data_IF_257884061577
#
_entry.id   IF_257884061577
#
_cell.length_a   1.000
_cell.length_b   1.000
_cell.length_c   1.000
_cell.angle_alpha   90.00
_cell.angle_beta   90.00
_cell.angle_gamma   90.00
#
_symmetry.space_group_name_H-M   'P 1'
#
loop_
_entity.id
_entity.type
_entity.pdbx_description
1 polymer ?
#
# COMPACT_ATOMS: atom_id res chain seq x y z
N UNK A 26 -1.73 -15.91 -16.37
CA UNK A 26 -1.64 -15.97 -14.89
C UNK A 26 -0.70 -14.90 -14.29
N UNK A 27 -0.77 -14.75 -12.96
CA UNK A 27 0.03 -13.78 -12.17
C UNK A 27 1.36 -14.39 -11.67
N UNK A 28 2.24 -13.55 -11.08
CA UNK A 28 3.54 -13.98 -10.45
C UNK A 28 3.33 -14.44 -8.99
N UNK A 29 4.31 -15.15 -8.42
CA UNK A 29 4.17 -15.72 -7.06
C UNK A 29 4.62 -14.66 -6.00
N UNK A 30 4.08 -14.73 -4.75
CA UNK A 30 4.26 -13.71 -3.68
C UNK A 30 5.68 -13.14 -3.38
N UNK A 31 6.64 -13.98 -2.93
CA UNK A 31 8.09 -13.59 -2.84
C UNK A 31 8.51 -12.54 -3.95
N UNK A 32 8.35 -12.89 -5.24
CA UNK A 32 8.84 -12.04 -6.33
C UNK A 32 8.04 -10.76 -6.56
N UNK A 33 6.73 -10.78 -6.35
CA UNK A 33 5.83 -9.81 -7.02
C UNK A 33 6.12 -8.39 -6.71
N UNK A 34 6.20 -7.55 -7.75
CA UNK A 34 6.21 -6.11 -7.56
C UNK A 34 5.70 -5.33 -8.75
N UNK A 35 5.43 -4.04 -8.56
CA UNK A 35 4.68 -3.29 -9.53
C UNK A 35 5.44 -3.07 -10.80
N UNK A 36 4.72 -3.06 -11.89
CA UNK A 36 5.32 -2.89 -13.20
C UNK A 36 6.43 -1.88 -13.16
N UNK A 37 6.14 -0.66 -12.70
CA UNK A 37 7.22 0.36 -12.53
C UNK A 37 7.63 0.46 -11.06
N UNK A 38 8.94 0.39 -10.78
CA UNK A 38 9.39 0.57 -9.40
C UNK A 38 9.06 1.98 -8.85
N UNK A 39 8.57 2.00 -7.60
CA UNK A 39 8.13 3.21 -6.88
C UNK A 39 6.79 3.81 -7.27
N UNK A 40 6.07 3.15 -8.16
CA UNK A 40 4.83 3.66 -8.67
C UNK A 40 3.86 2.52 -8.73
N UNK A 41 2.78 2.64 -7.97
CA UNK A 41 1.73 1.65 -7.97
C UNK A 41 0.44 2.23 -8.59
N UNK A 42 -0.10 1.57 -9.62
CA UNK A 42 -1.25 2.05 -10.38
C UNK A 42 -2.40 1.08 -10.16
N UNK A 43 -3.58 1.41 -10.67
CA UNK A 43 -4.73 0.54 -10.53
C UNK A 43 -4.47 -0.83 -11.16
N UNK A 44 -3.76 -0.90 -12.29
CA UNK A 44 -3.46 -2.23 -12.85
C UNK A 44 -2.66 -3.13 -11.92
N UNK A 45 -1.78 -2.57 -11.12
CA UNK A 45 -0.96 -3.44 -10.29
C UNK A 45 -1.88 -4.21 -9.34
N UNK A 46 -2.92 -3.53 -8.85
CA UNK A 46 -3.86 -4.18 -7.94
C UNK A 46 -4.92 -5.02 -8.67
N UNK A 47 -5.50 -4.51 -9.74
CA UNK A 47 -6.58 -5.23 -10.35
C UNK A 47 -6.12 -6.57 -10.91
N UNK A 48 -4.88 -6.66 -11.34
CA UNK A 48 -4.42 -7.93 -11.89
C UNK A 48 -4.59 -9.01 -10.81
N UNK A 49 -4.48 -8.59 -9.56
CA UNK A 49 -4.50 -9.52 -8.46
C UNK A 49 -5.90 -9.81 -7.92
N UNK A 50 -6.90 -9.00 -8.26
CA UNK A 50 -8.26 -9.28 -7.79
C UNK A 50 -8.70 -10.68 -8.24
N UNK A 51 -9.28 -11.44 -7.33
CA UNK A 51 -9.80 -12.76 -7.67
C UNK A 51 -8.79 -13.89 -7.56
N UNK A 52 -7.56 -13.55 -7.19
CA UNK A 52 -6.47 -14.50 -7.23
C UNK A 52 -6.21 -14.77 -5.79
N UNK A 53 -6.50 -15.99 -5.36
CA UNK A 53 -6.63 -16.25 -3.94
C UNK A 53 -5.27 -16.31 -3.23
N UNK A 54 -4.17 -16.22 -3.99
CA UNK A 54 -2.88 -15.98 -3.32
C UNK A 54 -2.90 -14.64 -2.60
N UNK A 55 -3.62 -13.66 -3.12
CA UNK A 55 -3.48 -12.26 -2.70
C UNK A 55 -4.66 -11.69 -1.91
N UNK A 56 -5.76 -12.42 -1.92
CA UNK A 56 -6.90 -12.07 -1.10
C UNK A 56 -7.94 -13.18 -1.09
N UNK A 57 -9.14 -12.81 -0.67
CA UNK A 57 -10.29 -13.71 -0.67
C UNK A 57 -11.56 -12.89 -0.83
N UNK A 58 -12.63 -13.56 -1.24
CA UNK A 58 -13.95 -12.96 -1.23
C UNK A 58 -14.63 -13.17 0.12
N UNK A 59 -14.92 -12.07 0.82
CA UNK A 59 -15.47 -12.15 2.18
C UNK A 59 -16.94 -12.65 2.22
N UNK A 60 -17.50 -12.66 3.43
CA UNK A 60 -18.85 -13.17 3.71
C UNK A 60 -19.88 -12.61 2.69
N UNK A 61 -19.81 -11.29 2.48
CA UNK A 61 -20.78 -10.56 1.65
C UNK A 61 -20.52 -10.70 0.13
N UNK A 62 -19.35 -11.24 -0.23
CA UNK A 62 -18.92 -11.28 -1.64
C UNK A 62 -18.08 -10.06 -2.04
N UNK A 63 -17.13 -9.69 -1.18
CA UNK A 63 -16.37 -8.44 -1.34
C UNK A 63 -14.91 -8.82 -1.26
N UNK A 64 -14.09 -8.34 -2.17
CA UNK A 64 -12.71 -8.78 -2.19
C UNK A 64 -11.93 -8.15 -1.02
N UNK A 65 -11.18 -8.94 -0.27
CA UNK A 65 -10.34 -8.42 0.81
C UNK A 65 -8.98 -8.91 0.55
N UNK A 66 -8.00 -8.15 1.03
CA UNK A 66 -6.62 -8.35 0.61
C UNK A 66 -5.81 -8.98 1.70
N UNK A 67 -4.85 -9.82 1.33
CA UNK A 67 -3.96 -10.41 2.32
C UNK A 67 -2.60 -9.66 2.43
N UNK A 68 -2.43 -8.64 1.58
CA UNK A 68 -1.22 -7.83 1.63
C UNK A 68 -1.43 -6.48 0.97
N UNK A 69 -0.33 -5.87 0.51
CA UNK A 69 -0.36 -4.57 -0.20
C UNK A 69 0.98 -4.21 -0.80
N UNK A 70 0.96 -3.23 -1.68
CA UNK A 70 2.21 -2.73 -2.19
C UNK A 70 2.78 -1.70 -1.27
N UNK A 71 4.10 -1.78 -1.08
CA UNK A 71 4.83 -0.92 -0.15
C UNK A 71 5.38 0.26 -0.91
N UNK A 72 6.10 1.16 -0.23
CA UNK A 72 6.58 2.38 -0.88
C UNK A 72 7.40 2.02 -2.13
N UNK A 73 8.19 0.96 -2.04
CA UNK A 73 9.00 0.48 -3.17
C UNK A 73 8.16 -0.09 -4.34
N UNK A 74 6.93 -0.46 -4.09
CA UNK A 74 6.19 -1.22 -5.07
C UNK A 74 6.32 -2.72 -4.85
N UNK A 75 6.93 -3.12 -3.75
CA UNK A 75 7.02 -4.53 -3.44
C UNK A 75 5.77 -4.94 -2.75
N UNK A 76 5.32 -6.15 -2.99
CA UNK A 76 4.14 -6.62 -2.30
C UNK A 76 4.53 -7.15 -0.94
N UNK A 77 3.83 -6.75 0.11
CA UNK A 77 4.11 -7.27 1.45
C UNK A 77 2.82 -7.85 2.02
N UNK A 78 2.92 -8.71 3.03
CA UNK A 78 1.75 -9.33 3.63
C UNK A 78 1.33 -8.63 4.88
N UNK A 79 0.17 -8.99 5.38
CA UNK A 79 -0.30 -8.40 6.58
C UNK A 79 0.19 -9.13 7.86
N UNK A 80 -0.35 -10.32 8.14
CA UNK A 80 0.01 -11.10 9.37
C UNK A 80 -0.25 -10.33 10.68
N UNK B 26 3.21 20.65 5.19
CA UNK B 26 2.01 20.35 6.00
C UNK B 26 1.16 19.26 5.35
N UNK B 27 1.40 18.00 5.74
CA UNK B 27 0.58 16.83 5.33
C UNK B 27 -0.83 16.90 5.90
N UNK B 28 -1.84 16.40 5.17
CA UNK B 28 -3.19 16.31 5.75
C UNK B 28 -3.25 15.21 6.83
N UNK B 29 -4.39 15.11 7.51
CA UNK B 29 -4.53 14.09 8.53
C UNK B 29 -5.05 12.81 7.88
N UNK B 30 -4.95 11.69 8.58
CA UNK B 30 -4.97 10.45 7.83
C UNK B 30 -6.29 10.11 7.16
N UNK B 31 -7.41 10.41 7.80
CA UNK B 31 -8.71 10.19 7.18
C UNK B 31 -8.86 10.96 5.88
N UNK B 32 -8.25 12.15 5.77
CA UNK B 32 -8.41 13.01 4.60
C UNK B 32 -7.32 12.76 3.62
N UNK B 33 -6.22 12.21 4.08
CA UNK B 33 -5.06 12.07 3.22
C UNK B 33 -5.36 11.31 1.96
N UNK B 34 -4.74 11.73 0.85
CA UNK B 34 -4.62 10.88 -0.32
C UNK B 34 -3.63 11.19 -1.43
N UNK B 35 -3.50 10.26 -2.38
CA UNK B 35 -2.45 10.30 -3.39
C UNK B 35 -2.48 11.59 -4.21
N UNK B 36 -1.31 12.03 -4.64
CA UNK B 36 -1.21 13.29 -5.34
C UNK B 36 -1.96 13.15 -6.68
N UNK B 37 -1.69 12.07 -7.42
CA UNK B 37 -2.37 11.83 -8.69
C UNK B 37 -3.40 10.71 -8.55
N UNK B 38 -4.69 10.99 -8.84
CA UNK B 38 -5.68 9.93 -8.63
C UNK B 38 -5.36 8.67 -9.44
N UNK B 39 -5.61 7.52 -8.83
CA UNK B 39 -5.38 6.21 -9.46
C UNK B 39 -3.92 5.83 -9.60
N UNK B 40 -3.05 6.48 -8.83
CA UNK B 40 -1.60 6.28 -8.93
C UNK B 40 -0.95 6.67 -7.60
N UNK B 41 -0.01 5.86 -7.12
CA UNK B 41 0.74 6.17 -5.91
C UNK B 41 2.21 6.11 -6.28
N UNK B 42 2.99 7.13 -5.89
CA UNK B 42 4.43 7.15 -6.16
C UNK B 42 5.13 7.46 -4.86
N UNK B 43 6.44 7.25 -4.86
CA UNK B 43 7.20 7.36 -3.63
C UNK B 43 6.95 8.71 -3.01
N UNK B 44 7.01 9.75 -3.80
CA UNK B 44 6.77 11.08 -3.28
C UNK B 44 5.56 11.17 -2.38
N UNK B 45 4.52 10.37 -2.62
CA UNK B 45 3.33 10.45 -1.79
C UNK B 45 3.67 9.98 -0.39
N UNK B 46 4.55 8.99 -0.28
CA UNK B 46 5.04 8.54 1.02
C UNK B 46 6.17 9.41 1.60
N UNK B 47 7.06 9.86 0.72
CA UNK B 47 8.18 10.69 1.11
C UNK B 47 7.68 11.84 1.98
N UNK B 48 6.70 12.59 1.55
CA UNK B 48 6.10 13.66 2.38
C UNK B 48 5.70 13.22 3.83
N UNK B 49 5.42 11.94 4.06
CA UNK B 49 4.96 11.50 5.39
C UNK B 49 6.10 11.13 6.32
N UNK B 50 7.25 10.85 5.74
CA UNK B 50 8.38 10.41 6.53
C UNK B 50 8.71 11.44 7.62
N UNK B 51 8.86 10.94 8.84
CA UNK B 51 8.98 11.81 10.02
C UNK B 51 7.72 12.55 10.44
N UNK B 52 6.57 12.23 9.85
CA UNK B 52 5.29 12.70 10.39
C UNK B 52 4.87 11.55 11.29
N UNK B 53 4.88 11.81 12.60
CA UNK B 53 4.75 10.74 13.60
C UNK B 53 3.36 10.10 13.61
N UNK B 54 2.37 10.85 13.15
CA UNK B 54 1.05 10.32 12.83
C UNK B 54 1.06 9.10 11.95
N UNK B 55 2.01 9.02 11.03
CA UNK B 55 1.98 8.02 9.94
C UNK B 55 3.07 6.97 10.05
N UNK B 56 4.11 7.26 10.83
CA UNK B 56 5.06 6.22 11.21
C UNK B 56 5.83 6.66 12.41
N UNK B 57 6.91 5.94 12.69
CA UNK B 57 7.85 6.35 13.73
C UNK B 57 9.24 5.73 13.57
N UNK B 58 10.20 6.40 14.19
CA UNK B 58 11.57 5.99 14.16
C UNK B 58 11.82 5.09 15.33
N UNK B 59 12.54 4.00 15.06
CA UNK B 59 12.99 3.14 16.14
C UNK B 59 14.26 3.74 16.75
N UNK B 60 14.92 3.03 17.65
CA UNK B 60 15.97 3.70 18.42
C UNK B 60 17.27 3.81 17.61
N UNK B 61 17.38 3.01 16.54
CA UNK B 61 18.50 3.10 15.58
C UNK B 61 18.16 3.98 14.37
N UNK B 62 17.02 4.65 14.40
CA UNK B 62 16.68 5.61 13.36
C UNK B 62 15.98 5.09 12.11
N UNK B 63 15.57 3.81 12.06
CA UNK B 63 14.77 3.27 10.94
C UNK B 63 13.35 3.71 11.10
N UNK B 64 12.70 4.03 9.99
CA UNK B 64 11.32 4.54 9.99
C UNK B 64 10.42 3.38 9.72
N UNK B 65 9.42 3.21 10.58
CA UNK B 65 8.42 2.19 10.36
C UNK B 65 7.12 2.88 10.05
N UNK B 66 6.38 2.26 9.12
CA UNK B 66 5.11 2.78 8.63
C UNK B 66 4.00 2.15 9.42
N UNK B 67 2.96 2.92 9.75
CA UNK B 67 1.85 2.34 10.52
C UNK B 67 0.66 1.93 9.63
N UNK B 68 0.87 2.11 8.32
CA UNK B 68 -0.17 1.89 7.32
C UNK B 68 0.32 2.01 5.89
N UNK B 69 -0.58 2.29 4.94
CA UNK B 69 -0.23 2.31 3.53
C UNK B 69 -1.31 2.86 2.66
N UNK B 70 -1.04 3.18 1.40
CA UNK B 70 -2.12 3.62 0.53
C UNK B 70 -2.78 2.42 -0.11
N UNK B 71 -4.08 2.47 -0.27
CA UNK B 71 -4.83 1.41 -0.94
C UNK B 71 -5.02 1.71 -2.42
N UNK B 72 -5.79 0.89 -3.10
CA UNK B 72 -5.96 1.05 -4.52
C UNK B 72 -6.50 2.42 -4.94
N UNK B 73 -7.33 3.03 -4.08
CA UNK B 73 -7.91 4.36 -4.37
C UNK B 73 -6.97 5.49 -3.98
N UNK B 74 -5.83 5.15 -3.41
CA UNK B 74 -4.94 6.17 -2.94
C UNK B 74 -5.33 6.72 -1.58
N UNK B 75 -6.10 5.98 -0.79
CA UNK B 75 -6.50 6.44 0.55
C UNK B 75 -5.59 5.82 1.57
N UNK B 76 -5.22 6.53 2.62
CA UNK B 76 -4.44 5.88 3.66
C UNK B 76 -5.25 4.78 4.40
N UNK B 77 -4.66 3.64 4.72
CA UNK B 77 -5.34 2.70 5.57
C UNK B 77 -4.31 2.15 6.55
N UNK B 78 -4.71 1.84 7.78
CA UNK B 78 -3.78 1.35 8.80
C UNK B 78 -3.55 -0.12 8.61
N UNK B 79 -2.45 -0.62 9.15
CA UNK B 79 -2.27 -2.05 9.28
C UNK B 79 -3.04 -2.28 10.56
N UNK B 80 -4.31 -2.67 10.41
CA UNK B 80 -5.29 -2.60 11.54
C UNK B 80 -4.83 -3.46 12.71
#
# INVERSE_FOLDING_TARGET
>A
KQEQPEINLDHVVEQTIKKVQQNQNQNKDPDELRSKVPGEVTASDWEALVGDTRYGYFDETGDWSWKGYFDEQGKWVWNEPVDSLEHHHHHH
>B
KQEQPEINLDHVVEQTIKKVQQNQNQNKDPDELRSKVPGEVTASDWEALVGDTRYGYFDETGDWSWKGYFDEQGKWVWNEPVDSLEHHHHHH
#
